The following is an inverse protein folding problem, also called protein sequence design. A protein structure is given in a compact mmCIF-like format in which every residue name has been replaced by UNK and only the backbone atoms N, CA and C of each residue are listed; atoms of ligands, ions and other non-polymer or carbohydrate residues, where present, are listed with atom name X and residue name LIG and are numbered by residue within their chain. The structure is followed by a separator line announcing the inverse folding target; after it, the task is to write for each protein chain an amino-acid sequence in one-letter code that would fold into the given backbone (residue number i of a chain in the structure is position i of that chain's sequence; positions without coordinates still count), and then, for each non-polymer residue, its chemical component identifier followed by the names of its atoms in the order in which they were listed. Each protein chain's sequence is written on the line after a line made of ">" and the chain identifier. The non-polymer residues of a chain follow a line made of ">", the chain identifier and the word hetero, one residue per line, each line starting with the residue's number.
data_IF_370672429175
#
_entry.id   IF_370672429175
#
_cell.length_a   1.000
_cell.length_b   1.000
_cell.length_c   1.000
_cell.angle_alpha   90.00
_cell.angle_beta   90.00
_cell.angle_gamma   90.00
#
_symmetry.space_group_name_H-M   'P 1'
#
loop_
_entity.id
_entity.type
_entity.pdbx_description
1 polymer ?
#
# COMPACT_ATOMS: atom_id res chain seq x y z
N UNK A 1 -0.78 11.38 15.01
CA UNK A 1 -0.09 11.11 13.72
C UNK A 1 0.77 9.51 14.26
N UNK A 2 0.43 8.65 13.19
CA UNK A 2 0.99 7.47 13.41
C UNK A 2 2.55 7.35 12.95
N UNK A 3 3.14 7.03 14.25
CA UNK A 3 4.90 7.34 13.75
C UNK A 3 5.41 6.24 12.48
N UNK A 4 6.12 6.55 12.24
CA UNK A 4 6.68 5.82 10.63
C UNK A 4 7.19 4.50 11.43
N UNK A 5 7.22 3.30 10.94
CA UNK A 5 7.81 2.11 11.91
C UNK A 5 9.72 2.00 11.33
N UNK A 6 10.11 1.72 12.39
CA UNK A 6 11.75 1.90 12.64
C UNK A 6 12.45 0.61 10.88
N UNK A 7 11.31 -0.12 10.70
CA UNK A 7 11.66 -0.95 9.50
C UNK A 7 11.54 -0.08 8.02
N UNK A 8 10.61 0.62 8.30
CA UNK A 8 9.94 1.79 6.69
C UNK A 8 11.43 2.57 7.04
N UNK A 9 11.84 3.33 8.22
CA UNK A 9 13.10 4.37 8.01
C UNK A 9 14.36 3.35 7.62
N UNK A 10 14.73 2.17 7.51
CA UNK A 10 15.68 1.73 7.53
C UNK A 10 15.75 1.47 6.01
N UNK A 11 14.41 1.28 5.23
CA UNK A 11 14.02 0.84 3.90
C UNK A 11 14.49 2.20 2.95
N UNK A 12 13.87 2.72 3.73
CA UNK A 12 13.91 4.15 2.88
C UNK A 12 15.53 4.91 2.64
N UNK A 13 16.29 4.57 3.79
CA UNK A 13 17.94 4.85 4.24
C UNK A 13 18.20 3.89 2.58
N UNK A 14 17.94 2.43 2.49
CA UNK A 14 18.47 2.29 1.66
C UNK A 14 18.53 1.95 0.02
N UNK A 15 17.35 3.51 -0.06
CA UNK A 15 16.86 3.83 -1.10
C UNK A 15 15.33 3.79 -1.76
N UNK A 16 14.76 2.54 -0.97
CA UNK A 16 12.82 2.41 -1.38
C UNK A 16 12.49 3.83 -1.31
N UNK A 17 11.58 3.66 -2.31
CA UNK A 17 10.11 4.89 -1.62
C UNK A 17 8.77 4.10 -0.90
N UNK A 18 8.79 4.95 -0.11
CA UNK A 18 7.63 4.23 0.74
C UNK A 18 6.14 5.24 0.63
N UNK A 19 5.18 4.57 0.58
CA UNK A 19 3.96 5.28 0.83
C UNK A 19 2.93 4.55 2.10
N UNK A 20 2.37 5.45 3.51
CA UNK A 20 1.53 4.70 4.39
C UNK A 20 -0.11 4.77 3.20
N UNK A 21 -0.67 3.80 3.17
CA UNK A 21 -2.23 3.56 2.02
C UNK A 21 -3.14 4.33 3.55
N UNK A 22 -3.69 5.05 2.74
CA UNK A 22 -5.00 5.41 3.80
C UNK A 22 -6.00 5.81 3.33
N UNK A 23 -7.43 5.96 3.17
CA UNK A 23 -8.45 6.26 2.70
C UNK A 23 -8.69 7.68 2.28
N UNK A 24 -7.94 8.64 3.16
CA UNK A 24 -7.28 9.99 2.74
C UNK A 24 -6.35 10.18 1.23
N UNK A 25 -5.79 9.44 1.15
CA UNK A 25 -3.99 9.66 0.35
C UNK A 25 -4.61 8.64 -1.06
N UNK A 26 -5.38 7.54 -1.00
CA UNK A 26 -5.24 6.69 -1.90
C UNK A 26 -5.04 7.08 -3.49
N UNK A 27 -5.85 8.36 -3.70
CA UNK A 27 -5.55 8.68 -5.05
C UNK A 27 -4.59 9.66 -5.40
N UNK A 28 -3.69 9.94 -4.41
CA UNK A 28 -2.30 10.16 -4.79
C UNK A 28 -1.29 9.11 -4.99
N UNK A 29 -1.73 8.50 -4.39
CA UNK A 29 -0.85 7.00 -4.07
C UNK A 29 -0.65 6.49 -5.62
N UNK A 30 -2.27 6.11 -5.61
CA UNK A 30 -2.67 5.60 -7.28
C UNK A 30 -1.88 6.21 -8.18
N UNK A 31 -2.03 7.66 -8.34
CA UNK A 31 -1.15 8.81 -9.05
C UNK A 31 0.83 8.29 -9.42
N UNK A 32 0.96 8.50 -7.99
CA UNK A 32 2.39 8.51 -7.82
C UNK A 32 2.95 7.00 -8.55
N UNK A 33 2.12 6.06 -8.26
CA UNK A 33 2.78 4.48 -9.03
C UNK A 33 2.14 4.86 -10.54
N UNK A 34 1.14 5.15 -10.80
CA UNK A 34 1.22 5.49 -12.01
C UNK A 34 1.98 6.21 -13.27
N UNK A 35 2.43 7.03 -12.68
CA UNK A 35 3.38 7.75 -13.33
C UNK A 35 5.15 6.70 -13.06
N UNK A 36 5.11 5.75 -12.49
CA UNK A 36 6.09 4.96 -12.80
C UNK A 36 6.09 4.35 -13.79
N UNK A 37 5.15 4.22 -14.55
CA UNK A 37 4.44 2.95 -15.69
C UNK A 37 4.04 1.61 -15.14
N UNK A 38 3.59 1.64 -13.62
CA UNK A 38 2.80 0.61 -13.06
C UNK A 38 1.74 0.59 -13.27
N UNK A 39 0.71 -0.43 -13.18
CA UNK A 39 -0.34 -0.53 -13.28
C UNK A 39 -1.00 -0.31 -12.14
N UNK A 40 -1.99 0.28 -10.80
CA UNK A 40 -2.46 0.56 -10.00
C UNK A 40 -3.78 0.58 -10.00
N UNK A 41 -4.71 -0.15 -9.32
CA UNK A 41 -6.03 0.04 -9.37
C UNK A 41 -6.35 -0.47 -7.62
N UNK A 42 -7.80 0.34 -7.12
CA UNK A 42 -8.21 0.40 -5.70
C UNK A 42 -9.15 -1.27 -5.56
N UNK A 43 -8.62 -1.76 -4.73
CA UNK A 43 -8.75 -3.11 -3.91
C UNK A 43 -9.98 -3.17 -3.35
N UNK A 44 -11.11 -3.97 -3.65
CA UNK A 44 -12.66 -3.92 -3.46
C UNK A 44 -12.48 -5.05 -2.57
N UNK A 45 -13.70 -4.81 -1.35
CA UNK A 45 -13.89 -6.30 -0.57
C UNK A 45 -15.09 -5.75 0.00
N UNK A 46 -16.00 -6.83 0.16
CA UNK A 46 -17.66 -6.67 0.79
C UNK A 46 -17.68 -6.48 2.38
N UNK A 47 -17.86 -4.93 2.90
CA UNK A 47 -18.16 -4.57 4.39
C UNK A 47 -19.19 -5.25 5.07
N UNK A 48 -19.14 -5.29 6.30
CA UNK A 48 -20.17 -5.97 7.20
C UNK A 48 -21.72 -6.10 6.34
N UNK A 49 -21.88 -4.78 6.04
CA UNK A 49 -23.28 -4.69 5.51
C UNK A 49 -23.09 -5.30 4.24
N UNK A 50 -22.78 -5.86 3.77
CA UNK A 50 -22.39 -6.62 2.26
C UNK A 50 -21.99 -5.58 1.28
N UNK A 51 -21.75 -4.22 1.29
CA UNK A 51 -22.16 -3.21 0.33
C UNK A 51 -20.37 -3.57 -0.21
N UNK A 52 -19.67 -3.31 -1.44
CA UNK A 52 -18.38 -3.12 -1.71
C UNK A 52 -17.74 -1.58 -1.09
N UNK A 53 -16.86 -1.61 -0.59
CA UNK A 53 -15.95 -0.99 -0.05
C UNK A 53 -14.30 -0.90 -0.69
N UNK A 54 -13.71 -0.20 -1.08
CA UNK A 54 -12.42 -0.13 -1.23
C UNK A 54 -11.80 -0.01 0.02
N UNK A 55 -11.14 -0.98 0.15
CA UNK A 55 -9.72 -1.41 1.24
C UNK A 55 -8.53 -1.48 1.13
N UNK A 56 -7.95 -1.26 -0.09
CA UNK A 56 -6.88 -1.15 -0.19
C UNK A 56 -6.54 -0.66 -2.04
N UNK A 57 -5.44 -0.86 -2.34
CA UNK A 57 -4.51 -0.72 -3.47
C UNK A 57 -3.79 -1.76 -4.11
N UNK A 58 -4.52 -2.33 -5.32
CA UNK A 58 -3.27 -3.35 -5.81
C UNK A 58 -2.39 -2.63 -6.49
N UNK A 59 -1.52 -3.38 -6.91
CA UNK A 59 -0.17 -2.56 -7.34
C UNK A 59 0.53 -3.78 -8.66
N UNK A 60 0.48 -3.68 -9.56
CA UNK A 60 1.01 -4.57 -10.43
C UNK A 60 0.09 -5.30 -11.09
N UNK A 61 0.60 -6.29 -12.56
CA UNK A 61 -0.02 -7.01 -12.72
C UNK A 61 -0.27 -8.04 -12.69
N UNK A 62 -1.01 -9.16 -12.69
CA UNK A 62 -1.30 -10.49 -12.53
C UNK A 62 -0.56 -11.64 -12.97
N UNK A 63 0.59 -12.55 -12.38
CA UNK A 63 0.16 -12.72 -11.23
C UNK A 63 0.95 -12.28 -10.13
N UNK A 64 2.01 -11.59 -10.31
CA UNK A 64 2.78 -10.81 -9.53
C UNK A 64 2.44 -9.55 -8.71
N UNK A 65 1.06 -9.10 -8.67
CA UNK A 65 0.47 -8.07 -8.41
C UNK A 65 1.01 -8.35 -6.76
N UNK A 66 1.31 -6.88 -5.98
CA UNK A 66 0.88 -6.81 -4.57
C UNK A 66 -0.62 -6.39 -3.95
N UNK A 67 -0.96 -6.24 -3.10
CA UNK A 67 -2.50 -5.97 -2.56
C UNK A 67 -2.21 -4.69 -0.94
N UNK A 68 -2.09 -3.84 -1.01
CA UNK A 68 -1.69 -2.98 -0.06
C UNK A 68 -3.64 -2.81 0.35
N UNK A 69 -3.22 -2.76 2.39
CA UNK A 69 -4.73 -2.04 2.73
C UNK A 69 -4.41 -1.51 3.46
N UNK A 70 -5.85 -0.46 4.00
CA UNK A 70 -5.60 0.92 4.50
C UNK A 70 -4.79 0.26 5.69
N UNK A 71 -3.50 1.48 6.08
CA UNK A 71 -2.63 1.48 7.06
C UNK A 71 -1.78 1.10 7.00
N UNK A 72 -1.49 0.03 5.66
CA UNK A 72 0.01 -1.07 5.48
C UNK A 72 0.74 0.22 4.71
N UNK A 73 1.82 -0.23 4.35
CA UNK A 73 3.27 0.46 4.21
C UNK A 73 3.68 0.33 2.51
N UNK A 74 3.19 0.61 1.42
CA UNK A 74 3.35 0.04 0.06
C UNK A 74 5.05 0.38 0.14
N UNK A 75 5.96 -0.82 -0.26
CA UNK A 75 7.55 -0.14 -0.07
C UNK A 75 7.94 -0.72 -1.90
N UNK A 76 8.53 0.40 -2.32
CA UNK A 76 8.84 0.23 -3.73
C UNK A 76 10.77 0.06 -3.80
N UNK A 77 11.14 -1.26 -4.26
CA UNK A 77 12.59 -0.82 -4.10
C UNK A 77 13.73 -0.47 -5.09
N UNK A 78 14.62 -0.26 -5.17
CA UNK A 78 15.77 -0.28 -6.28
C UNK A 78 15.22 -0.35 -7.76
N UNK A 79 15.05 -1.92 -7.61
CA UNK A 79 15.42 -2.52 -8.64
C UNK A 79 13.60 -2.24 -9.42
N UNK A 80 12.47 -1.72 -8.81
CA UNK A 80 11.27 -1.66 -9.29
C UNK A 80 10.05 -2.59 -8.80
N UNK A 81 10.64 -3.54 -8.11
CA UNK A 81 9.73 -4.78 -7.02
C UNK A 81 9.06 -4.12 -6.34
N UNK A 82 7.31 -4.05 -5.78
CA UNK A 82 6.80 -3.71 -4.79
C UNK A 82 6.50 -4.77 -3.46
N UNK A 83 6.77 -4.18 -2.15
CA UNK A 83 6.05 -5.46 -1.51
C UNK A 83 5.24 -4.32 -0.47
N UNK A 84 4.65 -5.13 0.51
CA UNK A 84 4.04 -4.57 1.75
C UNK A 84 4.05 -4.62 2.80
N UNK A 85 4.38 -3.67 3.54
CA UNK A 85 4.60 -3.80 5.31
C UNK A 85 3.33 -3.42 5.72
N UNK A 86 3.02 -4.77 6.40
CA UNK A 86 1.25 -4.59 7.20
C UNK A 86 1.70 -3.35 8.16
N UNK A 87 0.64 -3.30 8.52
CA UNK A 87 0.40 -1.99 9.72
C UNK A 87 0.46 -2.53 10.60
N UNK A 88 1.26 -3.10 12.11
CA UNK A 88 0.75 -3.90 13.10
C UNK A 88 -0.52 -3.92 13.09
N UNK A 89 -1.03 -4.53 13.18
CA UNK A 89 -2.48 -4.97 13.54
C UNK A 89 -2.88 -4.56 15.22
N UNK A 90 -3.26 -3.11 15.17
CA UNK A 90 -4.56 -3.16 16.55
C UNK A 90 -5.37 -4.67 16.42
N UNK A 91 -4.42 -5.52 17.25
CA UNK A 91 -5.25 -6.82 17.23
C UNK A 91 -6.47 -6.73 17.53
N UNK A 92 -7.55 -6.68 16.58
CA UNK A 92 -9.43 -7.17 16.80
C UNK A 92 -9.53 -8.20 17.28
N UNK A 93 -9.89 -8.09 19.32
CA UNK A 93 -9.57 -8.68 20.07
C UNK A 93 -11.31 -9.33 19.57
#
# INVERSE_FOLDING_TARGET
>A
MTETPLAVLELEKEGCQTWQLTPRNISRVDNDIDKLGVFAKGYWAAGDDGRLECVGLRIGDRPGHVIAFYGDWIIRHPDGGFTVHAAAEEASA
#
